data_IF_137550692227
#
_entry.id   IF_137550692227
#
_cell.length_a   1.000
_cell.length_b   1.000
_cell.length_c   1.000
_cell.angle_alpha   90.00
_cell.angle_beta   90.00
_cell.angle_gamma   90.00
#
_symmetry.space_group_name_H-M   'P 1'
#
loop_
_entity.id
_entity.type
_entity.pdbx_description
1 polymer ?
#
# COMPACT_ATOMS: atom_id res chain seq x y z
N UNK A 1 -18.40 1.78 -26.66
CA UNK A 1 -17.28 2.12 -27.09
C UNK A 1 -15.91 2.07 -26.60
N UNK A 2 -14.84 1.54 -26.20
CA UNK A 2 -13.89 1.43 -25.28
C UNK A 2 -13.00 3.00 -25.22
N UNK A 3 -13.09 3.38 -24.27
CA UNK A 3 -12.71 4.51 -23.50
C UNK A 3 -11.55 4.56 -22.53
N UNK A 4 -10.22 4.34 -22.84
CA UNK A 4 -9.11 3.99 -21.76
C UNK A 4 -8.82 5.25 -20.84
N UNK A 5 -9.03 6.52 -21.03
CA UNK A 5 -8.94 7.97 -20.48
C UNK A 5 -9.53 7.47 -19.12
N UNK A 6 -10.63 6.90 -18.49
CA UNK A 6 -11.11 6.67 -17.32
C UNK A 6 -10.36 5.26 -16.59
N UNK A 7 -9.59 4.60 -17.01
CA UNK A 7 -8.78 3.62 -16.28
C UNK A 7 -8.35 4.34 -14.68
N UNK A 8 -8.30 2.91 -14.26
CA UNK A 8 -8.21 2.56 -12.43
C UNK A 8 -7.66 1.83 -12.41
N UNK A 9 -6.83 1.45 -11.49
CA UNK A 9 -6.06 0.57 -10.82
C UNK A 9 -7.14 -0.22 -9.76
N UNK A 10 -6.57 -1.52 -9.13
CA UNK A 10 -7.42 -2.17 -8.37
C UNK A 10 -6.60 -3.41 -7.52
N UNK A 11 -7.21 -3.86 -6.36
CA UNK A 11 -6.69 -4.76 -5.75
C UNK A 11 -7.27 -5.69 -5.08
N UNK A 12 -7.38 -6.93 -4.38
CA UNK A 12 -8.11 -7.64 -3.70
C UNK A 12 -8.12 -7.07 -2.19
N UNK A 13 -8.80 -7.68 -1.19
CA UNK A 13 -8.78 -8.02 -0.09
C UNK A 13 -9.30 -9.11 0.24
N UNK A 14 -9.66 -9.95 1.68
CA UNK A 14 -10.22 -10.73 2.43
C UNK A 14 -11.22 -10.33 3.11
N UNK A 15 -10.88 -9.36 3.97
CA UNK A 15 -11.66 -8.33 4.86
C UNK A 15 -11.73 -6.82 4.49
N UNK A 16 -12.55 -6.55 4.02
CA UNK A 16 -12.87 -4.88 3.69
C UNK A 16 -13.07 -3.96 4.77
N UNK A 17 -13.52 -4.85 6.39
CA UNK A 17 -13.37 -3.72 7.20
C UNK A 17 -12.16 -3.46 8.04
N UNK A 18 -11.03 -4.00 7.96
CA UNK A 18 -9.98 -4.67 8.38
C UNK A 18 -8.95 -3.38 7.11
N UNK A 19 -9.47 -3.73 5.64
CA UNK A 19 -8.74 -2.60 4.93
C UNK A 19 -9.15 -1.39 5.19
N UNK A 20 -10.52 -1.24 5.55
CA UNK A 20 -10.86 0.10 5.44
C UNK A 20 -10.43 0.83 6.93
N UNK A 21 -10.25 0.04 8.32
CA UNK A 21 -9.48 0.56 9.30
C UNK A 21 -7.44 1.04 8.70
N UNK A 22 -7.20 0.18 8.39
CA UNK A 22 -5.95 0.40 7.82
C UNK A 22 -5.31 1.42 7.09
N UNK A 23 -6.80 2.28 5.43
CA UNK A 23 -6.38 2.62 4.69
C UNK A 23 -6.83 3.56 5.14
N UNK A 24 -7.35 4.05 5.83
CA UNK A 24 -8.46 5.23 6.16
C UNK A 24 -7.75 5.66 7.83
N UNK A 25 -7.58 4.59 8.54
CA UNK A 25 -7.14 5.42 9.99
C UNK A 25 -5.44 5.32 10.28
N UNK A 26 -4.83 4.12 9.84
CA UNK A 26 -3.57 4.24 9.92
C UNK A 26 -2.43 4.92 9.25
N UNK A 27 -2.83 4.44 7.39
CA UNK A 27 -2.68 5.28 6.67
C UNK A 27 -3.11 6.62 6.34
N UNK A 28 -4.50 7.31 6.50
CA UNK A 28 -4.15 8.78 6.68
C UNK A 28 -5.03 8.73 5.47
N UNK A 29 -5.74 7.80 4.39
CA UNK A 29 -6.36 7.83 3.56
C UNK A 29 -7.68 8.45 3.35
N UNK A 30 -7.77 9.03 2.18
CA UNK A 30 -9.39 9.23 2.40
C UNK A 30 -9.96 8.11 1.46
N UNK A 31 -10.64 7.34 1.87
CA UNK A 31 -11.67 6.57 1.46
C UNK A 31 -13.21 6.46 1.46
N UNK A 32 -13.58 6.31 0.34
CA UNK A 32 -15.13 6.14 0.31
C UNK A 32 -15.41 4.69 0.11
N UNK A 33 -16.55 4.32 1.00
CA UNK A 33 -17.70 2.84 0.21
C UNK A 33 -18.35 2.71 -0.42
N UNK A 34 -18.62 1.48 -1.21
CA UNK A 34 -19.41 1.84 -2.64
C UNK A 34 -20.61 1.19 -2.26
N UNK A 35 -21.28 2.07 -2.61
CA UNK A 35 -22.83 1.29 -2.08
C UNK A 35 -23.23 -0.03 -3.29
N UNK A 36 -23.91 -1.31 -2.03
CA UNK A 36 -24.32 -2.41 -2.69
C UNK A 36 -23.20 -3.36 -2.97
N UNK A 37 -21.99 -3.24 -2.74
CA UNK A 37 -20.59 -4.14 -2.51
C UNK A 37 -20.12 -3.92 -1.35
N UNK A 38 -19.92 -2.55 -0.81
CA UNK A 38 -19.08 -2.37 0.35
C UNK A 38 -17.91 -2.27 -0.64
N UNK A 39 -17.42 -2.58 -1.78
CA UNK A 39 -16.53 -2.16 -1.90
C UNK A 39 -15.93 -0.61 -1.70
N UNK A 40 -14.35 -0.38 -1.57
CA UNK A 40 -13.56 0.68 -1.57
C UNK A 40 -12.76 1.38 -2.12
N UNK A 41 -12.88 2.62 -2.62
CA UNK A 41 -12.33 3.54 -3.36
C UNK A 41 -11.40 4.35 -2.25
N UNK A 42 -9.83 4.05 -2.96
CA UNK A 42 -9.02 4.98 -2.51
C UNK A 42 -8.68 6.21 -3.00
N UNK A 43 -8.90 7.43 -2.31
CA UNK A 43 -8.69 8.98 -3.22
C UNK A 43 -6.83 8.98 -3.13
N UNK A 44 -6.31 8.86 -4.07
CA UNK A 44 -5.17 9.65 -3.83
C UNK A 44 -4.83 11.00 -3.94
N UNK A 45 -3.82 11.40 -3.65
CA UNK A 45 -3.34 12.93 -3.53
C UNK A 45 -3.27 13.14 -4.75
N UNK A 46 -2.75 12.69 -5.50
CA UNK A 46 -2.57 13.14 -6.91
C UNK A 46 -3.49 13.20 -7.85
N UNK A 47 -4.89 12.39 -7.49
CA UNK A 47 -5.97 13.03 -8.28
C UNK A 47 -6.25 11.59 -8.67
N UNK A 48 -5.86 10.42 -8.70
CA UNK A 48 -6.06 9.41 -8.96
C UNK A 48 -6.72 8.34 -8.22
N UNK A 49 -7.67 7.46 -8.39
CA UNK A 49 -8.24 6.31 -7.55
C UNK A 49 -7.57 5.40 -7.70
N UNK A 50 -7.77 3.89 -6.39
CA UNK A 50 -7.67 2.88 -6.24
C UNK A 50 -9.13 1.88 -5.73
N UNK A 51 -9.49 0.99 -6.72
CA UNK A 51 -10.38 -0.13 -5.79
C UNK A 51 -10.06 -0.94 -5.10
N UNK A 52 -10.33 -0.82 -4.00
CA UNK A 52 -10.42 -2.06 -2.72
C UNK A 52 -11.63 -3.16 -3.12
N UNK A 53 -11.39 -4.64 -3.76
CA UNK A 53 -12.24 -5.03 -3.64
C UNK A 53 -12.68 -6.34 -2.77
N UNK A 54 -13.42 -6.98 -2.51
CA UNK A 54 -13.58 -8.63 -0.83
C UNK A 54 -13.46 -9.51 -2.66
N UNK A 55 -12.41 -10.37 -2.40
CA UNK A 55 -11.97 -11.62 -2.80
C UNK A 55 -12.20 -13.05 -1.74
N UNK A 56 -13.28 -13.53 -1.60
CA UNK A 56 -12.91 -14.71 -0.88
C UNK A 56 -11.55 -15.24 -1.23
N UNK A 57 -11.24 -16.37 -0.55
CA UNK A 57 -9.38 -16.76 -0.52
C UNK A 57 -8.60 -16.39 -1.47
N UNK A 58 -8.72 -14.84 -0.98
CA UNK A 58 -7.81 -14.07 -1.75
C UNK A 58 -6.04 -14.16 -1.46
N UNK A 59 -5.65 -13.94 -2.33
CA UNK A 59 -3.94 -14.67 -2.16
C UNK A 59 -3.03 -13.14 -2.59
N UNK A 60 -2.41 -12.65 -2.17
CA UNK A 60 -2.05 -11.44 -2.11
C UNK A 60 -0.73 -11.25 -3.47
N UNK A 61 -0.61 -10.46 -3.97
CA UNK A 61 0.83 -10.33 -5.10
C UNK A 61 2.42 -10.18 -4.00
N UNK A 62 3.21 -10.76 -4.63
CA UNK A 62 4.35 -10.85 -4.15
C UNK A 62 4.79 -9.52 -4.44
N UNK A 63 4.28 -8.95 -5.64
CA UNK A 63 4.98 -7.58 -5.59
C UNK A 63 4.21 -6.39 -5.02
N UNK A 64 4.91 -5.06 -5.05
CA UNK A 64 4.06 -3.67 -4.71
C UNK A 64 3.22 -3.29 -5.49
N UNK A 65 1.96 -3.42 -4.80
CA UNK A 65 0.80 -2.56 -6.06
C UNK A 65 0.57 -1.36 -5.43
N UNK A 66 0.97 -0.93 -4.49
CA UNK A 66 0.88 0.99 -4.43
C UNK A 66 2.18 1.22 -3.68
N UNK A 67 2.48 2.73 -4.45
CA UNK A 67 3.81 3.02 -4.26
C UNK A 67 3.19 4.68 -3.49
N UNK A 68 3.64 4.85 -2.19
CA UNK A 68 4.14 6.18 -1.60
C UNK A 68 5.26 6.96 -1.17
N UNK A 69 5.52 8.00 -2.62
CA UNK A 69 6.60 9.05 -3.01
C UNK A 69 6.55 9.47 -1.83
N UNK A 70 8.16 9.81 -0.82
CA UNK A 70 7.76 10.73 0.23
C UNK A 70 9.10 11.39 -0.20
N UNK A 71 9.50 12.52 0.72
CA UNK A 71 10.76 13.39 0.39
C UNK A 71 11.78 12.60 1.62
N UNK A 72 11.35 11.82 2.56
CA UNK A 72 12.56 11.22 3.54
C UNK A 72 11.55 10.12 3.93
N UNK A 73 12.57 8.65 3.09
CA UNK A 73 11.88 7.12 3.44
C UNK A 73 12.43 7.16 4.81
N UNK A 74 13.58 7.25 5.66
CA UNK A 74 13.71 7.48 7.17
C UNK A 74 12.44 8.11 8.21
N UNK A 75 12.11 8.93 7.88
CA UNK A 75 10.74 9.85 8.24
C UNK A 75 9.90 9.27 8.19
N UNK A 76 9.50 8.32 6.95
CA UNK A 76 8.38 7.94 7.03
C UNK A 76 7.90 6.70 7.47
N UNK A 77 9.06 6.01 7.32
CA UNK A 77 9.14 4.50 8.12
C UNK A 77 9.05 4.77 9.61
N UNK A 78 9.82 5.77 9.90
CA UNK A 78 9.37 5.65 11.69
C UNK A 78 8.29 6.37 12.07
N UNK A 79 7.40 6.96 10.88
CA UNK A 79 5.99 6.93 11.60
C UNK A 79 5.40 5.65 10.92
N UNK A 80 5.39 5.37 10.36
CA UNK A 80 4.66 4.15 10.08
C UNK A 80 4.96 2.72 10.80
N UNK A 81 6.27 2.83 11.80
CA UNK A 81 6.08 2.22 12.67
C UNK A 81 5.92 2.79 14.14
N UNK A 82 5.68 4.15 13.77
CA UNK A 82 5.09 4.23 15.20
C UNK A 82 3.55 4.55 14.95
N UNK A 83 3.09 3.68 13.85
CA UNK A 83 1.64 3.67 13.71
C UNK A 83 1.24 2.32 14.03
N UNK A 84 2.04 1.03 14.12
CA UNK A 84 1.89 0.09 14.52
C UNK A 84 2.33 -1.05 13.11
N UNK A 85 2.76 -0.23 12.56
CA UNK A 85 3.19 -0.90 10.86
C UNK A 85 4.26 -1.57 10.79
N UNK A 86 4.53 -2.73 10.81
CA UNK A 86 5.99 -3.99 10.40
C UNK A 86 6.59 -3.11 9.21
N UNK A 87 8.05 -2.31 8.71
CA UNK A 87 8.49 -2.42 7.45
C UNK A 87 9.88 -3.36 7.52
N UNK A 88 9.86 -4.28 8.58
CA UNK A 88 11.07 -5.29 7.88
C UNK A 88 10.40 -6.20 7.57
N UNK A 89 10.43 -6.48 6.48
CA UNK A 89 9.66 -7.55 5.37
C UNK A 89 10.00 -8.16 4.78
N UNK A 90 11.45 -7.95 3.99
CA UNK A 90 12.53 -8.80 3.07
C UNK A 90 13.31 -8.40 4.41
N UNK A 91 14.48 -9.73 4.22
CA UNK A 91 15.38 -9.91 4.40
C UNK A 91 16.24 -11.07 3.32
N UNK A 92 16.49 -10.65 2.41
CA UNK A 92 16.81 -11.76 1.14
C UNK A 92 18.02 -10.89 0.52
N UNK A 93 19.40 -11.93 -0.22
CA UNK A 93 19.78 -11.41 -1.49
C UNK A 93 19.40 -10.35 -2.48
N UNK A 94 18.26 -10.63 -2.80
CA UNK A 94 17.41 -9.49 -4.07
C UNK A 94 17.14 -8.45 -3.16
N UNK A 95 16.96 -8.46 -1.95
CA UNK A 95 16.47 -7.23 -1.28
C UNK A 95 16.76 -6.81 -0.20
N UNK A 96 18.18 -6.76 0.27
CA UNK A 96 19.08 -6.20 1.13
C UNK A 96 18.39 -4.99 2.09
N UNK A 97 17.69 -5.21 3.06
CA UNK A 97 17.23 -4.05 3.62
C UNK A 97 18.02 -4.12 5.17
N UNK A 98 18.10 -2.96 5.73
CA UNK A 98 18.42 -2.52 7.19
C UNK A 98 17.68 -2.91 8.17
N UNK A 99 17.98 -2.61 9.40
CA UNK A 99 17.15 -3.55 10.53
C UNK A 99 15.81 -2.79 10.61
N UNK A 100 15.28 -1.49 9.98
CA UNK A 100 13.98 -1.05 9.53
C UNK A 100 12.87 -1.41 8.21
N UNK A 101 14.08 -2.25 7.57
CA UNK A 101 13.32 -2.76 6.28
C UNK A 101 13.77 -1.69 5.36
N UNK A 102 14.86 -0.78 4.89
CA UNK A 102 15.07 -0.03 4.03
C UNK A 102 16.06 -0.56 3.16
N UNK A 103 15.99 -0.26 1.93
CA UNK A 103 17.25 -0.92 1.31
C UNK A 103 17.44 0.48 0.43
N UNK A 104 19.10 0.59 0.63
CA UNK A 104 19.56 2.11 0.67
C UNK A 104 20.57 1.57 -0.81
N UNK A 105 21.06 0.33 -1.78
CA UNK A 105 21.39 0.05 -2.56
C UNK A 105 20.20 0.00 -4.16
N UNK A 106 20.75 0.19 -5.03
CA UNK A 106 20.60 -0.16 -6.13
C UNK A 106 19.25 1.11 -6.59
N UNK A 107 19.52 2.37 -6.46
CA UNK A 107 18.47 3.16 -6.61
C UNK A 107 18.13 4.28 -5.22
N UNK A 108 16.60 4.48 -5.30
CA UNK A 108 16.76 5.69 -4.49
C UNK A 108 16.08 4.89 -2.98
N UNK A 109 16.47 5.20 -1.85
CA UNK A 109 15.85 4.77 -0.71
C UNK A 109 14.04 3.95 -0.68
N UNK A 110 13.96 2.94 -0.61
CA UNK A 110 12.65 2.04 -0.80
C UNK A 110 12.49 1.56 0.71
N UNK A 111 11.05 1.59 1.05
CA UNK A 111 10.39 0.47 2.31
C UNK A 111 9.41 -0.27 2.19
N UNK A 112 9.85 -1.63 2.03
CA UNK A 112 8.13 -2.35 2.24
C UNK A 112 7.34 -2.21 3.03
N UNK A 113 6.11 -2.45 3.28
CA UNK A 113 5.15 -2.92 4.41
C UNK A 113 3.53 -3.69 3.36
N UNK A 114 3.08 -3.98 4.74
CA UNK A 114 2.29 -4.92 4.33
C UNK A 114 0.75 -4.27 4.90
N UNK A 115 -0.45 -4.36 3.90
CA UNK A 115 -1.78 -4.17 4.31
C UNK A 115 -2.40 -5.46 5.18
N UNK A 116 -3.56 -5.51 6.15
CA UNK A 116 -3.67 -6.72 6.97
C UNK A 116 -4.21 -8.05 5.47
N UNK A 117 -4.41 -7.60 4.73
CA UNK A 117 -4.58 -9.23 3.55
C UNK A 117 -3.17 -9.47 3.41
N UNK A 118 -2.06 -8.84 3.24
CA UNK A 118 -0.41 -9.13 2.91
C UNK A 118 -0.57 -8.53 1.67
N UNK A 119 -1.31 -7.55 1.13
CA UNK A 119 -0.71 -6.96 -0.08
C UNK A 119 0.69 -6.07 0.28
N UNK A 120 1.48 -5.93 -0.43
CA UNK A 120 2.65 -5.13 -0.11
C UNK A 120 2.27 -4.21 -0.96
N UNK A 121 2.85 -3.15 -0.13
CA UNK A 121 2.77 -1.35 -0.12
C UNK A 121 4.53 -1.15 0.06
N UNK A 122 4.69 0.35 -0.25
CA UNK A 122 6.14 0.49 -0.55
C UNK A 122 6.23 2.38 -0.38
N UNK A 123 6.89 2.92 0.21
CA UNK A 123 7.31 4.08 0.53
C UNK A 123 8.80 4.25 0.37
N UNK A 124 8.97 5.49 -0.84
CA UNK A 124 10.04 5.31 -1.48
C UNK A 124 11.17 6.97 -1.57
N UNK A 125 11.77 7.55 -2.22
CA UNK A 125 11.92 8.74 -1.91
C UNK A 125 11.71 8.88 -3.84
N UNK A 126 11.15 10.40 -3.73
CA UNK A 126 10.95 10.72 -5.10
C UNK A 126 11.22 12.31 -5.18
#
# INVERSE_FOLDING_TARGET
MFHPDGAYSGFAVDDLDAAHRFYAKTLGLRVEVLDGSGFLTLHLGSGGRVLVYGKPHHQPASFTVLNFPVADVEAAVDDLRERGVETKIYDDADFPTDSRGIMREGGPLIAWFRDPAGNVLAVLEE
#
